data_IF_274786941873
#
_entry.id   IF_274786941873
#
_cell.length_a   1.000
_cell.length_b   1.000
_cell.length_c   1.000
_cell.angle_alpha   90.00
_cell.angle_beta   90.00
_cell.angle_gamma   90.00
#
_symmetry.space_group_name_H-M   'P 1'
#
loop_
_entity.id
_entity.type
_entity.pdbx_description
1 polymer ?
#
# COMPACT_ATOMS: atom_id res chain seq x y z
N UNK A 1 -5.54 23.69 16.27
CA UNK A 1 -5.50 22.83 17.02
C UNK A 1 -6.02 20.94 16.52
N UNK A 2 -5.49 20.75 15.55
CA UNK A 2 -5.68 19.46 15.04
C UNK A 2 -5.16 18.20 15.34
N UNK A 3 -5.01 17.84 16.56
CA UNK A 3 -3.85 16.57 16.52
C UNK A 3 -4.10 15.26 17.39
N UNK A 4 -5.41 15.05 17.61
CA UNK A 4 -6.08 14.09 18.55
C UNK A 4 -6.82 13.86 17.79
N UNK A 5 -7.25 13.48 16.59
CA UNK A 5 -8.32 11.92 16.56
C UNK A 5 -7.21 11.02 17.29
N UNK A 6 -8.20 10.92 18.44
CA UNK A 6 -6.93 9.75 19.70
C UNK A 6 -6.74 8.40 19.40
N UNK A 7 -5.74 8.32 19.63
CA UNK A 7 -4.76 7.19 19.35
C UNK A 7 -6.06 5.91 20.02
N UNK A 8 -6.98 6.21 20.66
CA UNK A 8 -8.00 5.26 21.06
C UNK A 8 -8.76 5.16 20.06
N UNK A 9 -9.09 5.99 18.78
CA UNK A 9 -10.41 5.70 17.51
C UNK A 9 -9.51 4.70 16.86
N UNK A 10 -8.36 4.74 16.56
CA UNK A 10 -7.38 3.97 15.87
C UNK A 10 -7.30 2.52 16.42
N UNK A 11 -7.18 2.36 17.44
CA UNK A 11 -7.09 1.18 18.36
C UNK A 11 -8.63 0.61 18.42
N UNK A 12 -9.22 1.03 18.57
CA UNK A 12 -10.75 0.45 18.42
C UNK A 12 -11.27 0.21 17.09
N UNK A 13 -11.07 1.40 16.41
CA UNK A 13 -11.12 0.55 14.35
C UNK A 13 -10.46 -0.66 14.25
N UNK A 14 -9.11 -1.18 14.90
CA UNK A 14 -8.34 -2.01 14.57
C UNK A 14 -9.13 -3.16 15.25
N UNK A 15 -9.21 -2.66 16.64
CA UNK A 15 -10.09 -4.38 17.30
C UNK A 15 -11.32 -5.01 17.44
N UNK A 16 -11.54 -3.76 16.76
CA UNK A 16 -13.72 -4.34 15.85
C UNK A 16 -12.78 -5.01 14.15
N UNK A 17 -11.89 -4.61 13.21
CA UNK A 17 -12.04 -5.51 12.84
C UNK A 17 -11.23 -7.00 13.04
N UNK A 18 -9.92 -6.91 14.18
CA UNK A 18 -9.71 -8.20 14.87
C UNK A 18 -10.57 -8.87 15.18
N UNK A 19 -12.17 -8.21 15.36
CA UNK A 19 -12.97 -9.23 16.34
C UNK A 19 -13.76 -9.75 14.53
N UNK A 20 -13.88 -9.17 13.61
CA UNK A 20 -14.31 -10.06 12.80
C UNK A 20 -13.66 -11.03 11.93
N UNK A 21 -12.43 -11.18 11.92
CA UNK A 21 -11.26 -11.90 11.42
C UNK A 21 -11.29 -12.95 12.56
N UNK A 22 -11.69 -12.75 14.12
CA UNK A 22 -11.43 -13.97 14.57
C UNK A 22 -12.95 -14.61 14.88
N UNK A 23 -14.24 -13.95 13.90
CA UNK A 23 -15.03 -14.41 13.87
C UNK A 23 -15.03 -15.16 12.68
N UNK A 24 -14.45 -15.34 11.82
CA UNK A 24 -14.39 -15.62 10.10
C UNK A 24 -14.87 -15.11 9.08
N UNK A 25 -15.33 -13.78 9.80
CA UNK A 25 -16.01 -12.44 9.10
C UNK A 25 -14.78 -12.10 7.70
N UNK A 26 -14.11 -12.48 6.97
CA UNK A 26 -13.10 -11.50 6.40
C UNK A 26 -13.53 -10.69 5.75
N UNK A 27 -14.20 -10.36 4.73
CA UNK A 27 -14.93 -9.94 3.87
C UNK A 27 -15.42 -8.34 5.12
N UNK A 28 -15.91 -8.33 6.14
CA UNK A 28 -15.86 -7.35 7.25
C UNK A 28 -14.41 -6.77 7.76
N UNK A 29 -13.46 -7.84 7.72
CA UNK A 29 -12.85 -7.28 8.13
C UNK A 29 -11.37 -6.54 7.40
N UNK A 30 -11.46 -7.49 6.09
CA UNK A 30 -11.03 -6.57 5.01
C UNK A 30 -11.56 -5.04 4.95
N UNK A 31 -12.57 -4.88 4.93
CA UNK A 31 -13.31 -3.56 4.57
C UNK A 31 -13.20 -2.74 5.77
N UNK A 32 -13.15 -3.28 6.84
CA UNK A 32 -12.86 -2.37 8.02
C UNK A 32 -11.73 -1.44 7.76
N UNK A 33 -10.31 -2.58 7.72
CA UNK A 33 -8.93 -2.24 7.56
C UNK A 33 -9.24 -0.91 6.47
N UNK A 34 -9.34 -1.33 5.58
CA UNK A 34 -9.83 -0.58 4.52
C UNK A 34 -9.79 0.44 4.77
N UNK A 35 -11.37 0.67 5.45
CA UNK A 35 -11.50 2.09 5.78
C UNK A 35 -10.75 2.45 6.41
N UNK A 36 -10.20 2.00 7.71
CA UNK A 36 -9.63 2.49 8.26
C UNK A 36 -8.24 3.02 8.04
N UNK A 37 -7.94 2.61 6.53
CA UNK A 37 -6.77 2.95 6.16
C UNK A 37 -6.63 4.49 5.43
N UNK A 38 -7.93 4.94 4.97
CA UNK A 38 -8.25 6.12 4.42
C UNK A 38 -7.92 7.72 5.14
N UNK A 39 -7.38 7.04 6.20
CA UNK A 39 -7.30 8.39 7.74
C UNK A 39 -5.89 8.43 7.06
N UNK A 40 -5.37 9.58 7.03
CA UNK A 40 -4.44 10.15 6.27
C UNK A 40 -3.50 10.45 7.99
N UNK A 41 -4.14 10.88 8.64
CA UNK A 41 -3.38 11.28 10.20
C UNK A 41 -3.52 9.70 10.83
N UNK A 42 -3.63 8.07 10.13
CA UNK A 42 -3.30 7.43 10.95
C UNK A 42 -1.60 6.82 11.11
N UNK A 43 -1.18 7.00 12.62
CA UNK A 43 -0.05 6.41 12.57
C UNK A 43 0.51 5.53 11.70
N UNK A 44 2.03 5.88 10.91
CA UNK A 44 2.66 4.37 10.43
C UNK A 44 2.58 3.19 10.82
N UNK A 45 2.79 2.97 12.18
CA UNK A 45 2.46 1.70 12.93
C UNK A 45 1.07 1.09 12.49
N UNK A 46 0.04 1.95 12.97
CA UNK A 46 -1.50 1.53 12.62
C UNK A 46 -1.67 1.06 11.39
N UNK A 47 -1.15 1.68 10.46
CA UNK A 47 -1.52 1.65 8.71
C UNK A 47 -0.39 -0.05 8.43
N UNK A 48 0.48 -0.23 9.27
CA UNK A 48 1.02 -1.46 8.50
C UNK A 48 0.23 -2.75 8.89
N UNK A 49 -0.25 -2.32 10.73
CA UNK A 49 -1.07 -3.47 11.59
C UNK A 49 -2.53 -3.94 10.66
N UNK A 50 -2.94 -2.90 9.93
CA UNK A 50 -4.32 -3.07 9.26
C UNK A 50 -3.90 -3.46 7.69
N UNK A 51 -2.69 -3.26 6.91
CA UNK A 51 -2.36 -3.78 5.99
C UNK A 51 -2.13 -5.22 6.34
N UNK A 52 -1.35 -5.61 7.32
CA UNK A 52 -1.12 -7.30 7.61
C UNK A 52 -2.39 -7.67 8.11
N UNK A 53 -3.19 -7.17 8.40
CA UNK A 53 -4.50 -8.12 9.21
C UNK A 53 -5.56 -8.05 7.63
N UNK A 54 -5.63 -6.97 6.37
CA UNK A 54 -6.18 -7.36 5.45
C UNK A 54 -5.22 -8.36 4.70
N UNK A 55 -4.39 -8.44 4.75
CA UNK A 55 -2.98 -9.65 3.65
C UNK A 55 -3.98 -11.15 4.50
N UNK A 56 -3.69 -11.03 5.98
CA UNK A 56 -4.06 -12.18 6.67
C UNK A 56 -5.36 -12.21 6.66
N UNK A 57 -6.42 -11.80 5.78
CA UNK A 57 -7.92 -11.85 5.72
C UNK A 57 -8.28 -12.54 4.20
N UNK A 58 -7.21 -12.30 3.40
CA UNK A 58 -7.17 -12.26 2.07
C UNK A 58 -7.01 -13.37 1.24
N UNK A 59 -7.69 -14.40 0.58
CA UNK A 59 -7.50 -15.83 -0.20
C UNK A 59 -6.80 -15.02 -1.03
N UNK A 60 -7.27 -14.53 -1.85
CA UNK A 60 -6.62 -14.14 -3.26
C UNK A 60 -5.01 -13.55 -3.16
N UNK A 61 -4.06 -14.43 -4.25
CA UNK A 61 -2.81 -13.67 -3.80
C UNK A 61 -2.21 -12.58 -4.53
N UNK A 62 -3.24 -11.73 -5.84
CA UNK A 62 -2.97 -10.74 -6.25
C UNK A 62 -3.30 -9.53 -5.39
N UNK A 63 -4.21 -9.55 -4.98
CA UNK A 63 -4.77 -8.03 -3.82
C UNK A 63 -3.86 -8.73 -2.35
N UNK A 64 -3.41 -9.72 -1.85
CA UNK A 64 -2.32 -9.91 -1.40
C UNK A 64 -0.91 -9.62 -1.48
N UNK A 65 -0.41 -9.80 -2.33
CA UNK A 65 0.86 -9.64 -3.10
C UNK A 65 0.88 -7.85 -3.10
N UNK A 66 -0.33 -7.17 -3.69
CA UNK A 66 -0.09 -5.38 -3.91
C UNK A 66 -0.56 -5.09 -2.46
N UNK A 67 -0.66 -5.70 -1.13
CA UNK A 67 -1.30 -5.13 -0.07
C UNK A 67 0.00 -5.57 0.73
N UNK A 68 0.95 -6.32 0.77
CA UNK A 68 2.29 -6.63 0.98
C UNK A 68 3.31 -5.51 0.76
N UNK A 69 3.31 -5.54 -0.80
CA UNK A 69 4.29 -4.06 -1.49
C UNK A 69 3.81 -2.83 -0.55
N UNK A 70 2.61 -3.03 -0.72
CA UNK A 70 2.39 -1.36 0.28
C UNK A 70 3.00 -0.99 2.01
N UNK A 71 2.74 -2.66 2.49
CA UNK A 71 3.01 -2.57 3.89
C UNK A 71 4.66 -2.26 4.18
N UNK A 72 5.58 -3.17 3.08
CA UNK A 72 6.63 -3.01 3.03
C UNK A 72 7.48 -1.79 2.68
N UNK A 73 6.62 -0.76 1.96
CA UNK A 73 7.11 0.87 1.41
C UNK A 73 6.82 1.24 2.84
N UNK A 74 5.77 1.10 3.62
CA UNK A 74 5.32 1.89 5.03
C UNK A 74 6.54 1.55 6.04
N UNK A 75 6.79 -0.01 6.11
CA UNK A 75 7.96 -0.52 6.88
C UNK A 75 9.14 -0.16 6.86
N UNK A 76 9.56 0.28 5.49
CA UNK A 76 11.07 0.85 5.32
C UNK A 76 10.90 2.39 5.49
N UNK A 77 9.92 3.39 5.59
CA UNK A 77 9.61 4.55 5.51
C UNK A 77 9.88 4.69 7.18
N UNK A 78 9.11 3.86 8.02
CA UNK A 78 9.32 4.12 9.71
C UNK A 78 10.23 3.51 9.63
N UNK A 79 10.84 2.73 9.58
CA UNK A 79 12.60 2.47 10.39
C UNK A 79 13.21 3.63 9.87
N UNK A 80 13.49 4.26 8.84
CA UNK A 80 14.28 5.36 8.45
C UNK A 80 14.35 6.27 9.30
N UNK A 81 12.63 6.39 9.71
CA UNK A 81 12.51 7.94 10.27
C UNK A 81 12.35 7.30 12.05
N UNK A 82 12.59 6.10 12.66
CA UNK A 82 12.82 5.80 13.80
C UNK A 82 14.17 6.04 14.61
N UNK A 83 14.34 6.45 15.24
CA UNK A 83 16.18 6.61 15.97
C UNK A 83 16.22 5.43 16.51
N UNK A 84 17.88 5.01 16.06
CA UNK A 84 18.29 3.83 16.64
C UNK A 84 18.31 3.62 18.22
N UNK A 85 18.55 4.65 19.14
CA UNK A 85 17.77 4.58 20.37
C UNK A 85 16.65 4.59 20.81
N UNK A 86 15.91 4.29 20.03
CA UNK A 86 14.58 4.33 20.77
C UNK A 86 14.03 2.74 20.51
N UNK A 87 14.22 2.25 21.88
CA UNK A 87 14.28 0.59 22.31
C UNK A 87 12.98 0.24 22.09
N UNK A 88 11.88 0.59 22.31
CA UNK A 88 10.16 0.47 22.28
C UNK A 88 10.11 0.59 20.46
N UNK A 89 10.59 1.91 20.01
CA UNK A 89 10.36 1.69 18.59
C UNK A 89 10.94 0.54 17.56
N UNK A 90 11.99 0.15 17.35
CA UNK A 90 13.11 -0.73 17.46
C UNK A 90 12.64 -2.46 17.44
N UNK A 91 11.99 -2.53 18.81
CA UNK A 91 11.31 -3.43 19.08
C UNK A 91 9.50 -3.67 18.40
N UNK A 92 9.38 -2.67 18.16
CA UNK A 92 7.95 -2.35 17.46
C UNK A 92 8.04 -2.75 15.75
N UNK A 93 9.24 -1.95 15.17
CA UNK A 93 9.83 -2.54 13.89
C UNK A 93 10.30 -4.15 13.64
N UNK A 94 11.04 -4.56 14.65
CA UNK A 94 11.76 -5.39 14.14
C UNK A 94 10.40 -6.74 14.23
N UNK A 95 9.46 -6.12 14.93
CA UNK A 95 8.04 -6.85 15.02
C UNK A 95 6.86 -6.93 13.85
N UNK A 96 7.29 -5.92 12.86
CA UNK A 96 6.53 -6.17 11.83
C UNK A 96 7.19 -6.60 10.93
N UNK A 97 8.52 -6.38 10.39
CA UNK A 97 10.11 -6.79 9.63
C UNK A 97 9.27 -8.58 9.72
N UNK A 98 9.21 -9.41 10.97
CA UNK A 98 9.42 -10.48 11.09
C UNK A 98 7.79 -11.33 9.99
N UNK A 99 6.60 -10.68 10.46
CA UNK A 99 5.48 -10.77 10.09
C UNK A 99 5.33 -10.53 8.67
N UNK A 100 6.47 -9.58 7.70
CA UNK A 100 6.21 -9.24 6.42
C UNK A 100 7.32 -10.36 5.56
N UNK A 101 7.95 -10.73 6.26
CA UNK A 101 9.19 -11.65 5.66
C UNK A 101 8.47 -12.66 5.88
N UNK A 102 7.32 -13.33 6.92
CA UNK A 102 6.44 -14.63 7.42
C UNK A 102 5.62 -14.56 5.83
N UNK A 103 5.22 -13.27 6.06
CA UNK A 103 4.17 -13.23 4.69
C UNK A 103 4.91 -13.27 3.15
N UNK A 104 5.92 -13.10 3.00
CA UNK A 104 6.70 -12.65 1.43
C UNK A 104 6.66 -14.24 1.11
N UNK A 105 7.11 -14.86 2.49
CA UNK A 105 7.36 -16.67 2.13
C UNK A 105 6.35 -17.76 1.69
N UNK A 106 4.94 -16.58 2.47
CA UNK A 106 3.78 -17.38 2.38
C UNK A 106 3.38 -16.92 0.78
N UNK A 107 3.30 -15.82 -0.01
CA UNK A 107 3.48 -15.77 -1.24
C UNK A 107 4.06 -16.05 -2.02
N UNK A 108 5.20 -16.57 -1.73
CA UNK A 108 6.27 -17.04 -2.81
C UNK A 108 6.15 -18.88 -3.19
N UNK A 109 5.41 -19.47 -1.78
CA UNK A 109 4.76 -20.61 -2.10
C UNK A 109 3.81 -20.38 -2.37
N UNK A 110 2.85 -20.01 -2.41
CA UNK A 110 1.56 -19.24 -3.13
C UNK A 110 1.40 -19.03 -4.67
N UNK A 111 2.31 -18.55 -5.03
CA UNK A 111 2.51 -17.82 -6.03
C UNK A 111 1.88 -18.62 -7.48
N UNK A 112 0.59 -18.49 -8.11
CA UNK A 112 0.22 -18.72 -9.21
C UNK A 112 1.21 -19.20 -9.93
N UNK A 113 1.26 -19.56 -10.92
CA UNK A 113 2.15 -20.30 -11.69
C UNK A 113 2.17 -18.85 -13.15
N UNK A 114 3.26 -18.82 -13.77
CA UNK A 114 3.53 -17.56 -14.82
C UNK A 114 2.87 -17.68 -15.97
N UNK A 115 1.82 -18.75 -16.01
CA UNK A 115 0.60 -19.19 -17.17
C UNK A 115 -0.79 -18.83 -17.13
N UNK A 116 -1.15 -17.14 -16.50
CA UNK A 116 -1.85 -16.83 -17.31
C UNK A 116 -1.74 -15.22 -16.94
N UNK A 117 -1.15 -14.76 -18.04
CA UNK A 117 -0.77 -13.54 -18.81
C UNK A 117 -2.20 -13.13 -19.71
N UNK A 118 -3.58 -13.10 -18.95
CA UNK A 118 -4.68 -13.03 -19.93
C UNK A 118 -5.15 -11.61 -19.39
N UNK A 119 -5.15 -11.04 -18.72
CA UNK A 119 -6.08 -9.61 -18.55
C UNK A 119 -5.55 -8.80 -17.27
N UNK A 120 -4.53 -7.86 -17.90
CA UNK A 120 -4.20 -6.68 -17.49
C UNK A 120 -5.00 -5.54 -18.68
N UNK A 121 -6.21 -5.16 -18.31
CA UNK A 121 -6.98 -3.86 -18.77
C UNK A 121 -6.58 -2.86 -18.47
N UNK A 122 -5.46 -2.29 -18.92
CA UNK A 122 -5.38 -0.67 -18.32
C UNK A 122 -6.36 0.14 -19.06
N UNK A 123 -7.39 0.11 -18.26
CA UNK A 123 -7.83 1.44 -18.88
C UNK A 123 -7.60 3.16 -18.38
N UNK A 124 -6.29 3.51 -18.52
CA UNK A 124 -5.78 4.61 -18.43
C UNK A 124 -5.24 4.72 -19.89
N UNK A 125 -6.32 4.98 -21.13
CA UNK A 125 -6.20 5.65 -22.07
C UNK A 125 -6.23 7.31 -21.92
N UNK A 126 -4.96 7.89 -21.83
CA UNK A 126 -5.12 8.96 -21.87
C UNK A 126 -4.20 9.58 -23.40
N UNK A 127 -4.62 9.67 -24.17
CA UNK A 127 -4.02 9.26 -26.30
C UNK A 127 -2.97 11.11 -25.75
N UNK A 128 -1.60 10.34 -26.02
CA UNK A 128 -0.36 11.16 -26.69
C UNK A 128 -1.26 11.55 -27.69
N UNK A 129 -0.98 12.86 -28.27
CA UNK A 129 -0.70 13.25 -29.48
C UNK A 129 1.14 13.62 -29.74
N UNK A 130 1.75 12.82 -30.19
CA UNK A 130 3.08 13.72 -30.56
C UNK A 130 2.81 13.57 -32.22
N UNK A 131 3.19 14.91 -32.43
CA UNK A 131 3.75 15.07 -34.10
C UNK A 131 4.42 16.16 -34.38
N UNK A 132 5.50 15.90 -34.63
CA UNK A 132 6.62 15.74 -35.57
C UNK A 132 7.09 16.96 -36.28
N UNK A 133 8.24 17.29 -35.76
CA UNK A 133 8.76 19.11 -36.94
C UNK A 133 8.95 18.54 -38.31
N UNK A 134 8.56 19.43 -39.02
CA UNK A 134 9.06 19.52 -40.50
C UNK A 134 9.45 21.16 -40.83
N UNK A 135 10.86 21.53 -40.90
CA UNK A 135 11.46 22.57 -41.45
C UNK A 135 10.77 22.81 -42.81
N UNK A 136 10.61 24.11 -43.19
CA UNK A 136 10.78 24.71 -44.44
C UNK A 136 11.12 25.95 -44.83
N UNK A 137 11.95 26.80 -44.97
CA UNK A 137 12.27 27.09 -46.37
C UNK A 137 11.57 28.56 -46.90
N UNK A 138 12.86 29.72 -46.82
CA UNK A 138 12.98 30.98 -47.98
C UNK A 138 12.06 31.81 -48.11
N UNK A 139 12.39 32.89 -48.67
CA UNK A 139 11.66 33.93 -49.14
C UNK A 139 11.38 35.52 -48.28
N UNK A 140 12.35 35.99 -48.99
CA UNK A 140 12.59 38.16 -48.85
C UNK A 140 11.38 38.33 -48.50
N UNK A 141 10.97 39.52 -48.15
CA UNK A 141 11.75 40.92 -48.94
C UNK A 141 12.02 41.65 -47.74
N UNK A 142 12.91 42.91 -48.58
CA UNK A 142 12.84 44.63 -48.12
C UNK A 142 11.66 45.40 -46.55
N UNK A 143 12.51 46.63 -46.97
CA UNK A 143 11.96 47.90 -46.63
C UNK A 143 12.29 48.29 -44.44
N UNK A 144 12.05 49.30 -44.24
CA UNK A 144 12.77 50.62 -44.98
C UNK A 144 13.90 51.20 -43.92
#
# INVERSE_FOLDING_TARGET
>A
MSGARDITVFKQQYNVAVGYFNEGNYEKCIAKARLTLTDDTLSRYSRVRNLLLIVSAEDNWYPTERCHRRAERVWHAANMLTKPDSGKGQAVLRKLRTKLDELRAHLDETAPSEVDEGRIIDDNSDGEKSDSESEESGCESETS
#
